data_IF_085206337053
#
_entry.id   IF_085206337053
#
_cell.length_a   1.000
_cell.length_b   1.000
_cell.length_c   1.000
_cell.angle_alpha   90.00
_cell.angle_beta   90.00
_cell.angle_gamma   90.00
#
_symmetry.space_group_name_H-M   'P 1'
#
loop_
_entity.id
_entity.type
_entity.pdbx_description
1 polymer ?
2 non-polymer ?
3 non-polymer ?
4 non-polymer ?
5 non-polymer ?
6 water ?
#
# COMPACT_ATOMS: atom_id res chain seq x y z
N UNK A 4 17.54 20.34 16.35
CA UNK A 4 17.46 19.29 15.26
C UNK A 4 16.12 19.39 14.51
N UNK A 5 16.10 19.82 13.21
CA UNK A 5 14.85 20.11 12.53
C UNK A 5 14.04 18.84 12.29
N UNK A 6 12.72 18.96 12.23
CA UNK A 6 11.85 17.81 11.87
C UNK A 6 11.92 17.62 10.38
N UNK A 7 11.94 16.36 9.90
CA UNK A 7 12.03 16.12 8.49
C UNK A 7 10.76 16.46 7.73
N UNK A 8 10.95 16.78 6.44
CA UNK A 8 9.87 17.09 5.46
C UNK A 8 9.67 15.85 4.58
N UNK A 9 10.69 15.00 4.50
CA UNK A 9 10.70 13.76 3.69
C UNK A 9 11.49 12.68 4.41
N UNK A 10 11.04 11.44 4.28
CA UNK A 10 11.77 10.25 4.79
C UNK A 10 11.90 9.25 3.67
N UNK A 11 12.80 8.31 3.81
CA UNK A 11 12.81 7.17 2.88
C UNK A 11 12.39 5.92 3.63
N UNK A 12 11.66 5.10 2.88
CA UNK A 12 11.03 3.87 3.43
C UNK A 12 11.47 2.73 2.53
N UNK A 13 12.01 1.69 3.14
CA UNK A 13 12.28 0.41 2.49
C UNK A 13 11.11 -0.55 2.73
N UNK A 14 10.65 -1.17 1.65
CA UNK A 14 9.65 -2.26 1.68
C UNK A 14 10.32 -3.51 1.13
N UNK A 15 10.28 -4.59 1.89
CA UNK A 15 10.72 -5.88 1.38
C UNK A 15 9.62 -6.90 1.46
N UNK A 16 9.52 -7.75 0.47
CA UNK A 16 8.61 -8.91 0.53
C UNK A 16 9.43 -10.14 0.11
N UNK A 17 9.35 -11.18 0.91
CA UNK A 17 10.02 -12.45 0.58
C UNK A 17 9.23 -13.64 1.06
N UNK A 18 8.87 -14.52 0.14
CA UNK A 18 8.32 -15.84 0.51
C UNK A 18 9.54 -16.75 0.67
N UNK A 19 9.79 -17.16 1.88
CA UNK A 19 11.03 -17.85 2.27
C UNK A 19 10.91 -19.37 1.97
N UNK A 20 9.77 -19.86 1.52
CA UNK A 20 9.62 -21.27 1.17
C UNK A 20 9.90 -22.22 2.33
N UNK A 21 9.64 -21.76 3.55
CA UNK A 21 9.72 -22.57 4.80
C UNK A 21 11.17 -22.98 5.09
N UNK A 22 12.15 -22.29 4.49
CA UNK A 22 13.59 -22.60 4.66
C UNK A 22 14.23 -21.45 5.40
N UNK A 23 15.24 -21.70 6.25
CA UNK A 23 15.97 -20.60 6.86
C UNK A 23 16.73 -19.84 5.79
N UNK A 24 16.99 -18.56 6.05
CA UNK A 24 17.71 -17.74 5.09
C UNK A 24 19.18 -18.10 5.04
N UNK A 25 19.90 -17.65 4.01
CA UNK A 25 21.35 -17.81 4.00
C UNK A 25 21.98 -16.81 4.99
N UNK A 26 23.30 -16.90 5.17
CA UNK A 26 23.97 -16.13 6.24
C UNK A 26 24.05 -14.65 5.88
N UNK A 27 24.02 -14.31 4.59
CA UNK A 27 24.09 -12.91 4.15
C UNK A 27 22.85 -12.55 3.32
N UNK A 28 22.11 -11.52 3.74
CA UNK A 28 20.90 -11.06 2.99
C UNK A 28 21.01 -9.56 2.76
N UNK A 29 22.18 -8.98 2.97
CA UNK A 29 22.36 -7.51 2.82
C UNK A 29 21.94 -6.95 1.45
N UNK A 30 22.07 -7.75 0.38
CA UNK A 30 21.70 -7.34 -1.00
C UNK A 30 20.24 -6.87 -1.02
N UNK A 31 19.39 -7.53 -0.24
CA UNK A 31 17.95 -7.18 -0.19
C UNK A 31 17.79 -5.73 0.29
N UNK A 32 18.41 -5.42 1.41
CA UNK A 32 18.23 -4.11 2.05
C UNK A 32 18.99 -3.02 1.31
N UNK A 33 19.96 -3.39 0.50
CA UNK A 33 20.71 -2.45 -0.38
C UNK A 33 20.02 -2.27 -1.73
N UNK A 34 18.91 -2.93 -2.01
CA UNK A 34 18.22 -2.79 -3.31
C UNK A 34 19.20 -3.10 -4.45
N UNK A 35 19.91 -4.22 -4.35
CA UNK A 35 20.87 -4.71 -5.37
C UNK A 35 20.31 -5.99 -6.02
N UNK A 36 20.48 -6.10 -7.35
CA UNK A 36 20.14 -7.30 -8.09
C UNK A 36 19.63 -6.88 -9.43
N UNK A 37 18.41 -7.28 -9.76
CA UNK A 37 17.75 -6.95 -11.05
C UNK A 37 16.70 -5.87 -10.82
N UNK A 38 16.37 -5.14 -11.89
CA UNK A 38 15.27 -4.19 -11.90
C UNK A 38 15.79 -2.81 -11.73
N UNK A 39 15.02 -1.98 -11.03
CA UNK A 39 15.38 -0.57 -10.71
C UNK A 39 16.13 -0.59 -9.37
N UNK A 40 17.46 -0.55 -9.44
CA UNK A 40 18.33 -0.78 -8.29
C UNK A 40 18.87 0.55 -7.75
N UNK A 41 19.34 0.46 -6.52
CA UNK A 41 19.83 1.64 -5.79
C UNK A 41 21.30 1.86 -6.11
N UNK A 42 21.69 3.14 -6.20
CA UNK A 42 23.08 3.55 -6.55
C UNK A 42 24.03 3.13 -5.42
N UNK A 43 25.21 2.62 -5.80
CA UNK A 43 26.27 2.20 -4.83
C UNK A 43 26.61 3.33 -3.86
N UNK A 44 26.56 4.57 -4.31
CA UNK A 44 26.96 5.74 -3.51
C UNK A 44 26.04 5.91 -2.29
N UNK A 45 24.86 5.29 -2.32
CA UNK A 45 23.91 5.37 -1.20
C UNK A 45 24.04 4.22 -0.22
N UNK A 46 24.94 3.28 -0.40
CA UNK A 46 24.92 2.02 0.39
C UNK A 46 24.99 2.25 1.89
N UNK A 47 25.68 3.30 2.36
CA UNK A 47 25.85 3.48 3.82
C UNK A 47 24.75 4.35 4.41
N UNK A 48 23.89 4.90 3.56
CA UNK A 48 22.85 5.87 3.97
C UNK A 48 21.67 5.03 4.43
N UNK A 49 21.29 5.07 5.71
CA UNK A 49 20.19 4.23 6.19
C UNK A 49 18.89 4.82 5.63
N UNK A 50 17.94 3.95 5.33
CA UNK A 50 16.53 4.37 5.18
C UNK A 50 16.03 4.73 6.57
N UNK A 51 15.00 5.57 6.62
CA UNK A 51 14.38 5.98 7.90
C UNK A 51 13.64 4.81 8.54
N UNK A 52 12.87 4.09 7.73
CA UNK A 52 11.95 3.01 8.16
C UNK A 52 12.19 1.83 7.20
N UNK A 53 12.40 0.62 7.76
CA UNK A 53 12.44 -0.64 7.01
C UNK A 53 11.22 -1.47 7.39
N UNK A 54 10.46 -1.87 6.39
CA UNK A 54 9.27 -2.72 6.57
C UNK A 54 9.50 -4.01 5.83
N UNK A 55 9.48 -5.12 6.56
CA UNK A 55 9.92 -6.46 6.05
C UNK A 55 8.77 -7.45 6.14
N UNK A 56 8.17 -7.80 5.00
CA UNK A 56 7.09 -8.79 4.93
C UNK A 56 7.66 -10.11 4.51
N UNK A 57 7.36 -11.14 5.26
CA UNK A 57 7.70 -12.52 4.84
C UNK A 57 6.43 -13.36 4.78
N UNK A 58 6.54 -14.39 3.98
CA UNK A 58 5.52 -15.47 3.83
C UNK A 58 6.25 -16.80 3.86
N UNK A 59 5.56 -17.85 4.28
CA UNK A 59 6.19 -19.16 4.49
C UNK A 59 7.45 -18.99 5.35
N UNK A 60 7.37 -18.15 6.36
CA UNK A 60 8.51 -17.81 7.24
C UNK A 60 8.62 -18.87 8.32
N UNK A 61 9.74 -19.64 8.37
CA UNK A 61 9.88 -20.74 9.35
C UNK A 61 10.50 -20.33 10.67
N UNK A 62 10.93 -19.09 10.77
CA UNK A 62 11.72 -18.59 11.92
C UNK A 62 10.79 -18.10 13.03
N UNK A 63 11.30 -18.09 14.24
CA UNK A 63 10.62 -17.40 15.34
C UNK A 63 10.78 -15.89 15.10
N UNK A 64 9.93 -15.08 15.73
CA UNK A 64 10.10 -13.61 15.71
C UNK A 64 11.49 -13.25 16.20
N UNK A 65 11.93 -13.87 17.30
CA UNK A 65 13.25 -13.54 17.87
C UNK A 65 14.34 -13.82 16.83
N UNK A 66 14.30 -14.99 16.24
CA UNK A 66 15.33 -15.43 15.29
C UNK A 66 15.39 -14.42 14.12
N UNK A 67 14.23 -14.07 13.57
CA UNK A 67 14.23 -13.19 12.37
C UNK A 67 14.68 -11.78 12.76
N UNK A 68 14.20 -11.25 13.88
CA UNK A 68 14.60 -9.92 14.36
C UNK A 68 16.11 -9.82 14.51
N UNK A 69 16.71 -10.85 15.11
CA UNK A 69 18.18 -11.01 15.24
C UNK A 69 18.83 -10.75 13.89
N UNK A 70 18.41 -11.54 12.88
CA UNK A 70 19.01 -11.54 11.53
C UNK A 70 18.80 -10.15 10.90
N UNK A 71 17.63 -9.58 11.02
CA UNK A 71 17.34 -8.30 10.37
C UNK A 71 18.20 -7.21 11.00
N UNK A 72 18.16 -7.10 12.31
CA UNK A 72 18.95 -6.04 12.99
C UNK A 72 20.45 -6.17 12.70
N UNK A 73 20.98 -7.40 12.72
CA UNK A 73 22.39 -7.68 12.37
C UNK A 73 22.69 -7.17 10.95
N UNK A 74 21.83 -7.52 10.00
CA UNK A 74 22.01 -7.17 8.56
C UNK A 74 22.06 -5.64 8.42
N UNK A 75 21.14 -4.92 9.06
CA UNK A 75 21.09 -3.45 8.95
C UNK A 75 22.31 -2.86 9.64
N UNK A 76 22.71 -3.40 10.78
CA UNK A 76 23.88 -2.85 11.52
C UNK A 76 25.13 -3.01 10.66
N UNK A 77 25.29 -4.15 10.00
CA UNK A 77 26.44 -4.40 9.11
C UNK A 77 26.42 -3.39 7.95
N UNK A 78 25.27 -3.09 7.37
CA UNK A 78 25.18 -2.13 6.23
C UNK A 78 25.49 -0.72 6.68
N UNK A 79 24.87 -0.28 7.76
CA UNK A 79 24.71 1.15 8.09
C UNK A 79 25.46 1.58 9.35
N UNK A 80 25.91 0.61 10.14
CA UNK A 80 26.52 0.78 11.49
C UNK A 80 25.49 1.29 12.52
N UNK A 81 24.20 1.32 12.15
CA UNK A 81 23.12 1.84 13.05
C UNK A 81 22.37 0.65 13.63
N UNK A 82 22.07 0.72 14.91
CA UNK A 82 21.24 -0.26 15.63
C UNK A 82 19.80 0.21 15.55
N UNK A 83 19.01 -0.46 14.73
CA UNK A 83 17.63 -0.02 14.48
C UNK A 83 16.75 -0.44 15.65
N UNK A 84 15.71 0.34 15.91
CA UNK A 84 14.73 0.07 16.95
C UNK A 84 13.56 -0.70 16.34
N UNK A 85 12.98 -1.62 17.08
CA UNK A 85 11.81 -2.37 16.62
C UNK A 85 10.56 -1.54 16.88
N UNK A 86 9.82 -1.16 15.86
CA UNK A 86 8.54 -0.43 15.99
C UNK A 86 7.42 -1.41 16.25
N UNK A 87 7.38 -2.49 15.48
CA UNK A 87 6.29 -3.46 15.60
C UNK A 87 6.70 -4.74 14.90
N UNK A 88 6.18 -5.84 15.40
CA UNK A 88 6.28 -7.15 14.70
C UNK A 88 4.98 -7.88 14.90
N UNK A 89 4.42 -8.45 13.86
CA UNK A 89 3.16 -9.21 13.96
C UNK A 89 3.17 -10.39 13.00
N UNK A 90 2.75 -11.54 13.48
CA UNK A 90 2.79 -12.79 12.73
C UNK A 90 1.43 -13.44 12.77
N UNK A 91 0.94 -13.88 11.61
CA UNK A 91 -0.23 -14.77 11.48
C UNK A 91 0.29 -16.01 10.79
N UNK A 92 0.23 -17.13 11.48
CA UNK A 92 0.74 -18.39 10.94
C UNK A 92 2.20 -18.18 10.52
N UNK A 93 2.48 -18.25 9.23
CA UNK A 93 3.85 -18.04 8.73
C UNK A 93 3.94 -16.78 7.87
N UNK A 94 3.02 -15.83 8.08
CA UNK A 94 2.99 -14.51 7.43
C UNK A 94 3.41 -13.48 8.47
N UNK A 95 4.42 -12.69 8.20
CA UNK A 95 5.00 -11.82 9.23
C UNK A 95 5.31 -10.44 8.66
N UNK A 96 5.17 -9.46 9.50
CA UNK A 96 5.61 -8.09 9.20
C UNK A 96 6.50 -7.58 10.34
N UNK A 97 7.64 -6.97 9.98
CA UNK A 97 8.56 -6.32 10.93
C UNK A 97 8.71 -4.89 10.50
N UNK A 98 8.61 -3.96 11.44
CA UNK A 98 8.91 -2.55 11.16
C UNK A 98 10.05 -2.11 12.08
N UNK A 99 11.12 -1.65 11.45
CA UNK A 99 12.33 -1.14 12.11
C UNK A 99 12.47 0.33 11.75
N UNK A 100 12.98 1.15 12.67
CA UNK A 100 13.22 2.57 12.38
C UNK A 100 14.54 3.03 13.01
N UNK A 101 15.14 4.06 12.41
CA UNK A 101 16.31 4.77 13.00
C UNK A 101 15.97 5.09 14.45
N UNK A 102 16.94 5.01 15.38
CA UNK A 102 16.68 5.40 16.76
C UNK A 102 16.24 6.84 16.98
N UNK A 103 16.70 7.74 16.12
CA UNK A 103 16.34 9.18 16.19
C UNK A 103 14.83 9.35 15.96
N UNK A 104 14.14 8.35 15.40
CA UNK A 104 12.69 8.46 15.10
C UNK A 104 11.82 7.95 16.24
N UNK A 105 12.42 7.44 17.30
CA UNK A 105 11.65 6.71 18.33
C UNK A 105 10.54 7.59 18.94
N UNK A 106 10.83 8.88 19.12
CA UNK A 106 9.88 9.86 19.74
C UNK A 106 9.13 10.64 18.64
N UNK A 107 9.23 10.20 17.38
CA UNK A 107 8.41 10.73 16.26
C UNK A 107 7.30 9.72 15.93
N UNK A 108 7.46 8.48 16.40
CA UNK A 108 6.53 7.38 16.05
C UNK A 108 5.57 7.16 17.21
N UNK A 109 4.29 7.11 16.92
CA UNK A 109 3.30 6.87 17.98
C UNK A 109 2.08 6.17 17.40
N UNK A 110 1.11 5.83 18.22
CA UNK A 110 -0.18 5.25 17.74
C UNK A 110 0.11 4.02 16.90
N UNK A 111 0.96 3.14 17.40
CA UNK A 111 1.31 1.90 16.67
C UNK A 111 0.17 0.91 16.80
N UNK A 112 -0.34 0.42 15.65
CA UNK A 112 -1.41 -0.59 15.58
C UNK A 112 -0.91 -1.80 14.79
N UNK A 113 -1.39 -3.00 15.13
CA UNK A 113 -1.14 -4.24 14.37
C UNK A 113 -2.46 -4.95 14.23
N UNK A 114 -2.61 -5.70 13.15
CA UNK A 114 -3.80 -6.55 12.98
C UNK A 114 -3.52 -7.61 11.93
N UNK A 115 -4.40 -8.57 11.84
CA UNK A 115 -4.29 -9.60 10.78
C UNK A 115 -5.70 -9.88 10.29
N UNK A 116 -5.77 -10.44 9.11
CA UNK A 116 -7.01 -10.99 8.54
C UNK A 116 -6.72 -12.38 8.02
N UNK A 117 -7.54 -13.37 8.36
CA UNK A 117 -7.50 -14.73 7.81
C UNK A 117 -8.45 -14.81 6.64
N UNK A 118 -7.99 -15.24 5.46
CA UNK A 118 -8.91 -15.27 4.30
C UNK A 118 -9.53 -16.67 4.16
N UNK A 119 -10.62 -16.79 3.39
CA UNK A 119 -11.18 -18.12 3.07
C UNK A 119 -12.18 -18.60 4.12
N UNK A 120 -12.77 -19.78 3.91
CA UNK A 120 -13.78 -20.44 4.80
C UNK A 120 -13.48 -21.94 4.82
N UNK A 121 -13.26 -22.54 6.00
CA UNK A 121 -13.12 -24.00 6.24
C UNK A 121 -11.89 -24.54 5.50
N UNK A 122 -12.07 -25.29 4.39
CA UNK A 122 -11.02 -25.73 3.42
C UNK A 122 -9.93 -24.67 3.25
N UNK A 123 -10.36 -23.43 2.94
CA UNK A 123 -9.54 -22.30 2.43
C UNK A 123 -9.11 -21.38 3.59
N UNK A 124 -9.58 -21.65 4.83
CA UNK A 124 -9.11 -20.94 6.05
C UNK A 124 -8.03 -21.79 6.71
N UNK A 125 -6.81 -21.26 6.84
CA UNK A 125 -5.79 -21.91 7.67
C UNK A 125 -4.37 -21.56 7.29
N UNK A 126 -4.15 -20.98 6.11
CA UNK A 126 -2.78 -20.46 5.97
C UNK A 126 -2.59 -19.12 5.24
N UNK A 127 -3.60 -18.63 4.52
CA UNK A 127 -3.50 -17.38 3.74
C UNK A 127 -4.15 -16.23 4.52
N UNK A 128 -3.73 -15.00 4.21
CA UNK A 128 -4.30 -13.81 4.82
C UNK A 128 -3.29 -12.71 4.81
N UNK A 129 -3.39 -11.82 5.77
CA UNK A 129 -2.54 -10.64 5.77
C UNK A 129 -2.23 -10.22 7.19
N UNK A 130 -1.09 -9.57 7.35
CA UNK A 130 -0.75 -8.86 8.60
C UNK A 130 -0.54 -7.40 8.26
N UNK A 131 -0.71 -6.52 9.20
CA UNK A 131 -0.47 -5.10 8.96
C UNK A 131 -0.05 -4.35 10.18
N UNK A 132 0.57 -3.22 9.91
CA UNK A 132 1.09 -2.29 10.92
C UNK A 132 0.67 -0.91 10.46
N UNK A 133 0.27 -0.07 11.40
CA UNK A 133 0.18 1.38 11.18
C UNK A 133 0.75 2.17 12.33
N UNK A 134 1.12 3.41 12.04
CA UNK A 134 1.58 4.34 13.08
C UNK A 134 1.54 5.73 12.48
N UNK A 135 1.67 6.70 13.37
CA UNK A 135 1.90 8.11 13.03
C UNK A 135 3.39 8.35 13.04
N UNK A 136 3.88 9.04 12.04
CA UNK A 136 5.24 9.56 12.01
C UNK A 136 5.06 11.09 12.04
N UNK A 137 5.29 11.74 13.18
CA UNK A 137 4.90 13.16 13.36
C UNK A 137 3.46 13.33 12.86
N UNK A 138 3.18 14.21 11.90
CA UNK A 138 1.78 14.49 11.54
C UNK A 138 1.29 13.58 10.43
N UNK A 139 2.07 12.57 10.06
CA UNK A 139 1.80 11.73 8.86
C UNK A 139 1.43 10.32 9.32
N UNK A 140 0.31 9.82 8.80
CA UNK A 140 -0.12 8.43 9.08
C UNK A 140 0.40 7.49 7.98
N UNK A 141 0.96 6.37 8.44
CA UNK A 141 1.61 5.35 7.56
C UNK A 141 0.95 4.00 7.85
N UNK A 142 0.54 3.32 6.80
CA UNK A 142 0.03 1.95 6.92
C UNK A 142 0.80 0.99 6.03
N UNK A 143 0.91 -0.28 6.46
CA UNK A 143 1.70 -1.28 5.77
C UNK A 143 0.99 -2.59 5.89
N UNK A 144 0.74 -3.23 4.75
CA UNK A 144 0.03 -4.51 4.66
C UNK A 144 0.92 -5.52 3.95
N UNK A 145 1.15 -6.66 4.57
CA UNK A 145 1.80 -7.84 4.00
C UNK A 145 0.75 -8.92 3.80
N UNK A 146 0.42 -9.27 2.59
CA UNK A 146 -0.59 -10.31 2.31
C UNK A 146 0.04 -11.47 1.56
N UNK A 147 -0.39 -12.68 1.89
CA UNK A 147 -0.10 -13.93 1.18
C UNK A 147 -1.43 -14.39 0.62
N UNK A 148 -1.69 -14.15 -0.64
CA UNK A 148 -2.99 -14.45 -1.24
C UNK A 148 -2.97 -15.89 -1.81
N UNK A 149 -4.15 -16.34 -2.19
CA UNK A 149 -4.38 -17.71 -2.68
C UNK A 149 -3.46 -17.99 -3.85
N UNK A 150 -2.89 -19.20 -3.88
CA UNK A 150 -1.95 -19.71 -4.91
C UNK A 150 -2.73 -20.20 -6.14
N UNK A 151 -2.03 -20.39 -7.25
CA UNK A 151 -2.52 -21.16 -8.39
C UNK A 151 -2.94 -20.27 -9.51
N UNK A 152 -2.50 -20.58 -10.71
CA UNK A 152 -2.81 -19.76 -11.89
C UNK A 152 -4.32 -19.57 -12.12
N UNK A 153 -5.12 -20.55 -11.71
CA UNK A 153 -6.57 -20.63 -12.02
C UNK A 153 -7.38 -19.78 -11.03
N UNK A 154 -6.75 -19.25 -9.97
CA UNK A 154 -7.46 -18.66 -8.81
C UNK A 154 -7.33 -17.12 -8.75
N UNK A 155 -7.27 -16.45 -9.90
CA UNK A 155 -7.16 -14.97 -9.83
C UNK A 155 -8.38 -14.35 -9.12
N UNK A 156 -9.58 -14.88 -9.37
CA UNK A 156 -10.79 -14.32 -8.75
C UNK A 156 -10.75 -14.47 -7.24
N UNK A 157 -10.26 -15.62 -6.74
CA UNK A 157 -10.08 -15.86 -5.29
C UNK A 157 -9.12 -14.80 -4.74
N UNK A 158 -8.01 -14.57 -5.43
CA UNK A 158 -7.05 -13.54 -4.96
C UNK A 158 -7.79 -12.21 -4.84
N UNK A 159 -8.62 -11.89 -5.83
CA UNK A 159 -9.31 -10.60 -5.79
C UNK A 159 -10.25 -10.56 -4.58
N UNK A 160 -10.89 -11.69 -4.29
CA UNK A 160 -11.77 -11.78 -3.10
C UNK A 160 -10.92 -11.64 -1.84
N UNK A 161 -9.75 -12.27 -1.81
CA UNK A 161 -8.86 -12.18 -0.63
C UNK A 161 -8.52 -10.70 -0.39
N UNK A 162 -8.14 -9.99 -1.44
CA UNK A 162 -7.84 -8.56 -1.39
C UNK A 162 -9.00 -7.79 -0.75
N UNK A 163 -10.23 -8.03 -1.22
CA UNK A 163 -11.37 -7.24 -0.69
C UNK A 163 -11.61 -7.59 0.78
N UNK A 164 -11.47 -8.86 1.17
CA UNK A 164 -11.63 -9.20 2.60
C UNK A 164 -10.57 -8.48 3.43
N UNK A 165 -9.33 -8.48 2.99
CA UNK A 165 -8.26 -7.84 3.78
C UNK A 165 -8.56 -6.34 3.92
N UNK A 166 -8.91 -5.73 2.78
CA UNK A 166 -9.27 -4.30 2.66
C UNK A 166 -10.35 -3.97 3.69
N UNK A 167 -11.39 -4.79 3.74
CA UNK A 167 -12.58 -4.54 4.59
C UNK A 167 -12.26 -4.74 6.05
N UNK A 168 -11.52 -5.78 6.38
CA UNK A 168 -11.51 -6.27 7.79
C UNK A 168 -10.24 -5.96 8.54
N UNK A 169 -9.19 -5.50 7.87
CA UNK A 169 -7.95 -5.22 8.60
C UNK A 169 -8.17 -3.91 9.36
N UNK A 170 -8.01 -3.94 10.66
CA UNK A 170 -8.37 -2.83 11.56
C UNK A 170 -7.11 -2.10 11.97
N UNK A 171 -6.70 -1.14 11.17
CA UNK A 171 -5.51 -0.33 11.45
C UNK A 171 -5.92 1.12 11.51
N UNK A 172 -5.01 1.98 11.97
CA UNK A 172 -5.20 3.42 11.92
C UNK A 172 -6.25 3.90 12.90
N UNK A 173 -6.74 5.11 12.68
CA UNK A 173 -7.61 5.84 13.66
C UNK A 173 -9.03 5.26 13.60
N UNK A 174 -9.42 4.54 14.68
CA UNK A 174 -10.75 3.89 14.76
C UNK A 174 -11.87 4.94 14.67
N UNK A 175 -11.64 6.26 14.94
CA UNK A 175 -12.67 7.32 14.77
C UNK A 175 -13.01 7.49 13.30
N UNK A 176 -12.15 7.03 12.39
CA UNK A 176 -12.46 7.13 10.94
C UNK A 176 -13.40 5.99 10.56
N UNK A 177 -14.52 5.85 11.26
CA UNK A 177 -15.36 4.63 11.18
C UNK A 177 -15.89 4.34 9.79
N UNK A 178 -16.25 5.31 8.90
CA UNK A 178 -16.72 4.97 7.56
C UNK A 178 -15.62 4.50 6.61
N UNK A 179 -14.37 4.59 7.03
CA UNK A 179 -13.23 4.43 6.10
C UNK A 179 -12.48 3.13 6.37
N UNK A 180 -12.18 2.41 5.30
CA UNK A 180 -11.28 1.23 5.35
C UNK A 180 -9.81 1.69 5.23
N UNK A 181 -8.91 0.72 5.28
CA UNK A 181 -7.47 1.07 5.25
C UNK A 181 -7.11 1.82 3.97
N UNK A 182 -7.86 1.70 2.88
CA UNK A 182 -7.50 2.43 1.63
C UNK A 182 -7.73 3.94 1.77
N UNK A 183 -8.28 4.44 2.86
CA UNK A 183 -8.46 5.90 3.10
C UNK A 183 -7.89 6.35 4.43
N UNK A 184 -7.35 5.46 5.27
CA UNK A 184 -6.96 5.89 6.64
C UNK A 184 -5.56 6.47 6.71
N UNK A 185 -4.74 6.36 5.67
CA UNK A 185 -3.32 6.72 5.79
C UNK A 185 -2.88 7.71 4.73
N UNK A 186 -2.02 8.64 5.11
CA UNK A 186 -1.35 9.53 4.17
C UNK A 186 -0.65 8.68 3.08
N UNK A 187 0.01 7.62 3.52
CA UNK A 187 0.72 6.69 2.63
C UNK A 187 0.38 5.27 3.08
N UNK A 188 -0.11 4.43 2.18
CA UNK A 188 -0.41 3.01 2.45
C UNK A 188 0.43 2.18 1.49
N UNK A 189 1.22 1.26 2.03
CA UNK A 189 2.03 0.33 1.21
C UNK A 189 1.42 -1.05 1.38
N UNK A 190 1.12 -1.73 0.28
CA UNK A 190 0.51 -3.08 0.29
C UNK A 190 1.41 -3.95 -0.58
N UNK A 191 1.92 -4.98 0.02
CA UNK A 191 2.97 -5.83 -0.59
C UNK A 191 2.70 -7.26 -0.18
N UNK A 192 3.46 -8.18 -0.76
CA UNK A 192 3.42 -9.55 -0.34
C UNK A 192 3.59 -10.51 -1.50
N UNK A 193 3.38 -11.79 -1.18
CA UNK A 193 3.20 -12.85 -2.20
C UNK A 193 1.75 -12.85 -2.61
N UNK A 194 1.45 -11.94 -3.53
CA UNK A 194 0.09 -11.72 -4.06
C UNK A 194 -0.28 -12.86 -4.99
N UNK A 195 0.66 -13.61 -5.56
CA UNK A 195 0.38 -14.90 -6.21
C UNK A 195 -0.31 -14.77 -7.56
N UNK A 196 -0.39 -13.56 -8.10
CA UNK A 196 -0.84 -13.42 -9.50
C UNK A 196 0.22 -13.93 -10.48
N UNK A 197 -0.24 -14.61 -11.52
CA UNK A 197 0.61 -15.34 -12.44
C UNK A 197 0.60 -14.74 -13.83
N UNK A 198 1.56 -15.18 -14.62
CA UNK A 198 1.62 -14.88 -16.06
C UNK A 198 0.72 -15.92 -16.72
N UNK A 199 -0.42 -15.45 -17.26
CA UNK A 199 -1.48 -16.34 -17.80
C UNK A 199 -1.21 -16.62 -19.28
N UNK A 200 -0.35 -17.60 -19.53
CA UNK A 200 0.02 -18.07 -20.88
C UNK A 200 -0.18 -19.56 -20.83
N UNK A 201 -0.37 -20.22 -22.00
CA UNK A 201 -0.56 -21.66 -22.01
C UNK A 201 0.66 -22.37 -21.42
N UNK A 202 0.44 -23.48 -20.71
CA UNK A 202 1.50 -24.21 -19.97
C UNK A 202 2.54 -24.79 -20.93
N UNK A 203 2.17 -25.03 -22.19
CA UNK A 203 3.09 -25.55 -23.24
C UNK A 203 3.96 -24.42 -23.83
N UNK A 204 3.73 -23.16 -23.44
CA UNK A 204 4.66 -22.05 -23.70
C UNK A 204 5.75 -21.93 -22.61
N UNK A 205 5.87 -22.84 -21.65
CA UNK A 205 6.83 -22.71 -20.55
C UNK A 205 8.23 -22.42 -21.09
N UNK A 206 8.74 -23.19 -22.05
CA UNK A 206 10.15 -23.04 -22.46
C UNK A 206 10.28 -21.72 -23.19
N UNK A 207 9.27 -21.33 -23.95
CA UNK A 207 9.28 -20.02 -24.63
C UNK A 207 9.37 -18.92 -23.60
N UNK A 208 8.59 -19.01 -22.53
CA UNK A 208 8.66 -17.97 -21.45
C UNK A 208 10.06 -17.91 -20.86
N UNK A 209 10.65 -19.07 -20.59
CA UNK A 209 12.00 -19.14 -20.01
C UNK A 209 13.01 -18.46 -20.93
N UNK A 210 12.92 -18.70 -22.24
CA UNK A 210 13.89 -18.11 -23.20
C UNK A 210 13.66 -16.59 -23.25
N UNK A 211 12.42 -16.10 -23.12
CA UNK A 211 12.16 -14.64 -23.07
C UNK A 211 12.85 -14.03 -21.83
N UNK A 212 12.72 -14.72 -20.69
CA UNK A 212 13.37 -14.26 -19.44
C UNK A 212 14.89 -14.19 -19.61
N UNK A 213 15.49 -15.20 -20.22
CA UNK A 213 16.95 -15.22 -20.45
C UNK A 213 17.41 -14.05 -21.33
N UNK A 214 16.56 -13.57 -22.22
CA UNK A 214 16.81 -12.44 -23.13
C UNK A 214 16.44 -11.13 -22.45
N UNK A 215 15.97 -11.17 -21.20
CA UNK A 215 15.48 -9.98 -20.47
C UNK A 215 14.42 -9.24 -21.29
N UNK A 216 13.55 -9.99 -21.96
CA UNK A 216 12.45 -9.44 -22.77
C UNK A 216 11.17 -9.75 -22.01
N UNK A 217 10.73 -8.81 -21.19
CA UNK A 217 9.59 -9.04 -20.26
C UNK A 217 8.27 -8.55 -20.84
N UNK A 218 8.25 -7.81 -21.93
CA UNK A 218 7.02 -7.12 -22.40
C UNK A 218 5.90 -8.13 -22.69
N UNK A 219 6.16 -9.20 -23.43
CA UNK A 219 5.08 -10.13 -23.82
C UNK A 219 4.67 -10.95 -22.60
N UNK A 220 5.49 -10.98 -21.54
CA UNK A 220 5.06 -11.69 -20.32
C UNK A 220 4.22 -10.75 -19.44
N UNK A 221 4.69 -9.51 -19.22
CA UNK A 221 3.93 -8.53 -18.38
C UNK A 221 2.54 -8.27 -18.97
N UNK A 222 2.36 -8.32 -20.29
CA UNK A 222 1.05 -8.10 -20.94
C UNK A 222 0.08 -9.22 -20.56
N UNK A 223 0.57 -10.32 -19.98
CA UNK A 223 -0.30 -11.43 -19.49
C UNK A 223 -0.26 -11.56 -17.97
N UNK A 224 0.42 -10.63 -17.29
CA UNK A 224 0.45 -10.69 -15.81
C UNK A 224 -0.94 -10.42 -15.27
N UNK A 225 -1.45 -11.32 -14.44
CA UNK A 225 -2.84 -11.23 -13.97
C UNK A 225 -3.03 -9.98 -13.12
N UNK A 226 -2.07 -9.60 -12.32
CA UNK A 226 -2.28 -8.42 -11.47
C UNK A 226 -2.41 -7.15 -12.36
N UNK A 227 -1.52 -6.97 -13.34
CA UNK A 227 -1.66 -5.81 -14.25
C UNK A 227 -3.00 -5.86 -14.97
N UNK A 228 -3.42 -7.04 -15.45
CA UNK A 228 -4.67 -7.11 -16.26
C UNK A 228 -5.86 -6.90 -15.34
N UNK A 229 -5.92 -7.51 -14.17
CA UNK A 229 -7.02 -7.28 -13.22
C UNK A 229 -7.08 -5.83 -12.76
N UNK A 230 -5.93 -5.20 -12.52
CA UNK A 230 -5.88 -3.77 -12.15
C UNK A 230 -6.45 -2.93 -13.30
N UNK A 231 -6.08 -3.25 -14.54
CA UNK A 231 -6.49 -2.44 -15.71
C UNK A 231 -8.00 -2.53 -15.87
N UNK A 232 -8.60 -3.68 -15.51
CA UNK A 232 -10.06 -3.88 -15.60
C UNK A 232 -10.78 -3.49 -14.30
N UNK A 233 -10.05 -2.88 -13.36
CA UNK A 233 -10.63 -2.32 -12.11
C UNK A 233 -11.26 -3.44 -11.29
N UNK A 234 -10.62 -4.61 -11.30
CA UNK A 234 -11.11 -5.76 -10.49
C UNK A 234 -10.42 -5.82 -9.15
N UNK A 235 -9.31 -5.13 -8.95
CA UNK A 235 -8.51 -5.24 -7.73
C UNK A 235 -7.57 -4.05 -7.63
N UNK A 236 -7.20 -3.66 -6.42
CA UNK A 236 -6.18 -2.63 -6.20
C UNK A 236 -6.54 -1.32 -6.94
N UNK A 237 -7.80 -0.97 -6.94
CA UNK A 237 -8.25 0.28 -7.56
C UNK A 237 -7.58 1.43 -6.84
N UNK A 238 -6.98 2.34 -7.60
CA UNK A 238 -6.38 3.61 -7.10
C UNK A 238 -5.07 3.36 -6.38
N UNK A 239 -4.49 2.19 -6.56
CA UNK A 239 -3.07 1.95 -6.14
C UNK A 239 -2.11 2.09 -7.30
N UNK A 240 -0.85 2.38 -6.98
CA UNK A 240 0.25 2.52 -7.97
C UNK A 240 1.23 1.36 -7.80
N UNK A 241 1.91 1.00 -8.89
CA UNK A 241 3.02 0.03 -8.87
C UNK A 241 4.06 0.57 -9.83
N UNK A 242 5.33 0.51 -9.43
CA UNK A 242 6.47 0.89 -10.30
C UNK A 242 6.59 -0.14 -11.43
N UNK A 243 7.01 0.32 -12.62
CA UNK A 243 7.23 -0.59 -13.75
C UNK A 243 8.15 -1.71 -13.31
N UNK A 244 7.80 -2.93 -13.71
CA UNK A 244 8.59 -4.14 -13.43
C UNK A 244 9.68 -4.32 -14.48
N UNK A 245 10.93 -4.36 -14.05
CA UNK A 245 12.09 -4.47 -14.97
C UNK A 245 13.03 -5.58 -14.50
N UNK A 246 12.53 -6.48 -13.66
CA UNK A 246 13.28 -7.63 -13.13
C UNK A 246 12.58 -8.91 -13.60
N UNK A 247 13.32 -10.00 -13.60
CA UNK A 247 12.74 -11.28 -14.03
C UNK A 247 11.67 -11.74 -13.04
N UNK A 248 10.75 -12.59 -13.48
CA UNK A 248 9.81 -13.26 -12.58
C UNK A 248 10.53 -13.84 -11.38
N UNK A 249 9.93 -13.67 -10.20
CA UNK A 249 10.56 -14.00 -8.91
C UNK A 249 10.14 -15.39 -8.42
N UNK A 250 9.37 -16.10 -9.22
CA UNK A 250 8.82 -17.42 -8.86
C UNK A 250 8.71 -18.18 -10.19
N UNK A 251 8.85 -19.53 -10.22
CA UNK A 251 9.25 -20.42 -9.17
C UNK A 251 10.63 -20.96 -9.51
N UNK A 252 11.62 -20.75 -8.65
CA UNK A 252 13.03 -21.15 -8.91
C UNK A 252 13.32 -22.49 -8.24
N UNK A 253 14.18 -23.27 -8.87
CA UNK A 253 14.91 -24.33 -8.14
C UNK A 253 15.73 -23.67 -7.03
N UNK A 254 15.74 -24.25 -5.84
CA UNK A 254 16.54 -23.71 -4.72
C UNK A 254 18.05 -23.86 -4.98
N UNK A 255 18.84 -22.97 -4.38
CA UNK A 255 20.31 -22.98 -4.31
C UNK A 255 20.95 -22.49 -5.62
N UNK A 256 20.16 -22.18 -6.66
CA UNK A 256 20.67 -21.47 -7.85
C UNK A 256 19.59 -20.44 -8.21
N UNK A 257 19.81 -19.55 -9.17
CA UNK A 257 18.72 -18.81 -9.85
C UNK A 257 18.75 -19.15 -11.33
N UNK A 258 19.41 -20.24 -11.70
CA UNK A 258 19.63 -20.54 -13.14
C UNK A 258 18.42 -21.27 -13.72
N UNK A 259 17.53 -21.77 -12.86
CA UNK A 259 16.45 -22.66 -13.33
C UNK A 259 15.11 -22.27 -12.71
N UNK A 260 14.14 -22.14 -13.58
CA UNK A 260 12.72 -22.06 -13.17
C UNK A 260 12.16 -23.48 -13.10
N UNK A 261 11.52 -23.81 -11.97
CA UNK A 261 10.90 -25.13 -11.70
C UNK A 261 9.40 -24.99 -11.92
N UNK A 262 8.94 -25.21 -13.13
CA UNK A 262 7.54 -24.92 -13.48
C UNK A 262 6.65 -26.14 -13.67
N UNK A 263 7.24 -27.33 -13.85
CA UNK A 263 6.51 -28.57 -14.20
C UNK A 263 5.62 -29.00 -13.03
N UNK A 264 4.48 -29.63 -13.34
CA UNK A 264 3.55 -30.11 -12.29
C UNK A 264 4.18 -31.32 -11.61
N UNK A 265 3.99 -31.39 -10.31
CA UNK A 265 4.60 -32.38 -9.37
C UNK A 265 3.56 -32.74 -8.31
N UNK A 266 3.67 -33.93 -7.68
CA UNK A 266 2.72 -34.21 -6.59
C UNK A 266 2.77 -33.09 -5.56
N UNK A 267 3.98 -32.60 -5.25
CA UNK A 267 4.21 -31.53 -4.25
C UNK A 267 3.46 -30.23 -4.62
N UNK A 268 3.16 -30.00 -5.90
CA UNK A 268 2.41 -28.78 -6.29
C UNK A 268 0.92 -29.06 -6.48
N UNK A 269 0.46 -30.26 -6.10
CA UNK A 269 -0.92 -30.63 -6.38
C UNK A 269 -1.16 -30.83 -7.86
N UNK A 270 -0.13 -31.23 -8.59
CA UNK A 270 -0.18 -31.44 -10.04
C UNK A 270 -0.57 -30.14 -10.75
N UNK A 271 -0.06 -29.01 -10.25
CA UNK A 271 -0.23 -27.66 -10.83
C UNK A 271 1.08 -27.23 -11.48
N UNK A 272 1.00 -26.59 -12.65
CA UNK A 272 2.14 -25.91 -13.26
C UNK A 272 2.32 -24.58 -12.54
N UNK A 273 3.56 -24.20 -12.42
CA UNK A 273 3.94 -22.86 -11.88
C UNK A 273 4.79 -22.19 -12.96
N UNK A 274 4.16 -21.69 -14.00
CA UNK A 274 4.89 -20.92 -15.03
C UNK A 274 5.50 -19.72 -14.33
N UNK A 275 6.70 -19.29 -14.74
CA UNK A 275 7.38 -18.14 -14.15
C UNK A 275 6.45 -16.94 -14.08
N UNK A 276 6.40 -16.34 -12.89
CA UNK A 276 5.43 -15.30 -12.55
C UNK A 276 6.01 -14.27 -11.59
N UNK A 277 5.44 -13.10 -11.65
CA UNK A 277 5.76 -12.03 -10.69
C UNK A 277 4.78 -12.13 -9.50
N UNK A 278 5.01 -13.12 -8.65
CA UNK A 278 4.12 -13.35 -7.49
C UNK A 278 4.30 -12.24 -6.46
N UNK A 279 5.48 -11.64 -6.40
CA UNK A 279 5.96 -10.91 -5.20
C UNK A 279 6.04 -9.42 -5.53
N UNK A 280 5.21 -8.60 -4.90
CA UNK A 280 4.88 -7.27 -5.45
C UNK A 280 4.84 -6.24 -4.34
N UNK A 281 5.00 -4.98 -4.73
CA UNK A 281 4.85 -3.83 -3.84
C UNK A 281 3.99 -2.82 -4.54
N UNK A 282 2.90 -2.43 -3.91
CA UNK A 282 2.02 -1.36 -4.43
C UNK A 282 1.82 -0.31 -3.34
N UNK A 283 1.37 0.87 -3.72
CA UNK A 283 1.10 1.91 -2.72
C UNK A 283 -0.05 2.79 -3.14
N UNK A 284 -0.58 3.50 -2.17
CA UNK A 284 -1.62 4.50 -2.39
C UNK A 284 -1.35 5.61 -1.39
N UNK A 285 -1.17 6.81 -1.88
CA UNK A 285 -0.95 7.98 -1.03
C UNK A 285 -2.07 8.97 -1.31
N UNK A 286 -2.36 9.80 -0.34
CA UNK A 286 -3.38 10.86 -0.50
C UNK A 286 -2.94 11.78 -1.64
N UNK A 287 -3.95 12.40 -2.28
CA UNK A 287 -3.69 13.28 -3.41
C UNK A 287 -2.68 14.39 -3.11
N UNK A 288 -1.74 14.58 -4.02
CA UNK A 288 -0.74 15.70 -4.01
C UNK A 288 0.15 15.58 -2.80
N UNK A 289 0.34 14.38 -2.26
CA UNK A 289 1.45 14.16 -1.31
C UNK A 289 2.61 13.58 -2.11
N UNK A 290 3.80 14.04 -1.79
CA UNK A 290 5.03 13.54 -2.45
C UNK A 290 5.23 12.06 -2.10
N UNK A 291 5.35 11.23 -3.13
CA UNK A 291 5.79 9.82 -2.96
C UNK A 291 6.46 9.45 -4.25
N UNK A 292 7.70 9.03 -4.18
CA UNK A 292 8.48 8.66 -5.38
C UNK A 292 9.15 7.32 -5.11
N UNK A 293 8.90 6.35 -5.97
CA UNK A 293 9.59 5.06 -5.94
C UNK A 293 11.02 5.26 -6.43
N UNK A 294 11.99 4.92 -5.58
CA UNK A 294 13.45 5.07 -5.84
C UNK A 294 14.04 3.74 -6.35
N UNK A 295 13.43 2.60 -6.00
CA UNK A 295 13.95 1.27 -6.40
C UNK A 295 12.79 0.27 -6.41
N UNK A 296 12.87 -0.71 -7.29
CA UNK A 296 11.87 -1.80 -7.35
C UNK A 296 12.54 -2.92 -8.12
N UNK A 297 12.89 -3.98 -7.40
CA UNK A 297 13.69 -5.04 -8.01
C UNK A 297 13.74 -6.29 -7.19
N UNK A 298 14.54 -7.24 -7.62
CA UNK A 298 14.69 -8.53 -6.92
C UNK A 298 16.16 -8.83 -6.72
N UNK A 299 16.46 -9.53 -5.64
CA UNK A 299 17.85 -9.96 -5.42
C UNK A 299 18.14 -11.17 -6.30
N UNK A 300 19.43 -11.32 -6.61
CA UNK A 300 19.97 -12.41 -7.47
C UNK A 300 20.76 -13.43 -6.64
N UNK A 301 21.14 -13.11 -5.40
CA UNK A 301 22.13 -13.88 -4.62
C UNK A 301 21.50 -14.54 -3.38
N UNK A 302 20.18 -14.50 -3.21
CA UNK A 302 19.52 -15.13 -2.03
C UNK A 302 18.66 -16.25 -2.62
N UNK A 303 19.07 -17.50 -2.39
CA UNK A 303 18.60 -18.67 -3.19
C UNK A 303 18.03 -19.80 -2.31
N UNK A 304 17.74 -19.54 -1.03
CA UNK A 304 17.23 -20.59 -0.12
C UNK A 304 15.77 -20.92 -0.42
N UNK A 305 15.05 -20.01 -1.06
CA UNK A 305 13.63 -20.18 -1.35
C UNK A 305 13.42 -20.41 -2.84
N UNK A 306 12.24 -20.86 -3.20
CA UNK A 306 11.77 -20.94 -4.59
C UNK A 306 11.25 -19.57 -5.08
N UNK A 307 11.21 -18.60 -4.19
CA UNK A 307 10.98 -17.18 -4.55
C UNK A 307 12.25 -16.40 -4.28
N UNK A 308 12.50 -15.38 -5.10
CA UNK A 308 13.52 -14.36 -4.78
C UNK A 308 12.88 -13.21 -4.02
N UNK A 309 13.59 -12.63 -3.05
CA UNK A 309 13.18 -11.42 -2.37
C UNK A 309 12.97 -10.26 -3.35
N UNK A 310 12.01 -9.42 -3.03
CA UNK A 310 11.69 -8.20 -3.77
C UNK A 310 11.91 -7.03 -2.82
N UNK A 311 12.48 -5.97 -3.33
CA UNK A 311 12.66 -4.69 -2.62
C UNK A 311 11.97 -3.57 -3.36
N UNK A 312 11.53 -2.59 -2.61
CA UNK A 312 11.10 -1.30 -3.17
C UNK A 312 11.45 -0.22 -2.16
N UNK A 313 11.92 0.91 -2.62
CA UNK A 313 12.18 2.05 -1.72
C UNK A 313 11.46 3.28 -2.24
N UNK A 314 11.10 4.13 -1.28
CA UNK A 314 10.28 5.31 -1.53
C UNK A 314 10.83 6.52 -0.78
N UNK A 315 10.77 7.68 -1.42
CA UNK A 315 10.89 9.00 -0.74
C UNK A 315 9.45 9.48 -0.49
N UNK A 316 9.06 9.66 0.77
CA UNK A 316 7.68 9.97 1.18
C UNK A 316 7.64 11.30 1.94
N UNK A 317 6.78 12.21 1.49
CA UNK A 317 6.53 13.45 2.23
C UNK A 317 5.91 13.20 3.57
N UNK A 318 6.40 13.95 4.57
CA UNK A 318 5.90 13.90 5.96
C UNK A 318 5.73 15.33 6.43
N UNK A 319 4.87 15.50 7.41
CA UNK A 319 4.58 16.81 8.00
C UNK A 319 4.89 16.76 9.49
N UNK A 320 5.07 17.93 10.09
CA UNK A 320 5.41 18.11 11.52
C UNK A 320 4.16 17.91 12.38
N UNK A 321 4.35 17.77 13.70
CA UNK A 321 3.26 17.78 14.69
C UNK A 321 3.02 19.27 15.06
N UNK A 322 2.14 19.95 14.33
CA UNK A 322 1.92 21.41 14.43
C UNK A 322 1.20 21.82 15.73
N UNK A 323 1.80 22.80 16.42
CA UNK A 323 1.18 23.54 17.56
C UNK A 323 1.12 25.02 17.15
N UNK A 324 -0.04 25.65 17.34
CA UNK A 324 -0.19 27.13 17.31
C UNK A 324 -0.62 27.63 18.71
N UNK A 325 -0.81 28.95 18.83
CA UNK A 325 -1.30 29.60 20.09
C UNK A 325 -2.73 29.12 20.34
N UNK A 326 -3.48 28.80 19.26
CA UNK A 326 -4.89 28.34 19.27
C UNK A 326 -4.90 26.79 19.30
N UNK A 327 -5.12 26.13 18.15
CA UNK A 327 -5.15 24.65 18.08
C UNK A 327 -3.75 24.05 18.26
N UNK A 328 -3.62 22.78 18.73
CA UNK A 328 -4.74 21.97 19.23
C UNK A 328 -5.47 22.39 20.54
N UNK A 329 -6.77 22.12 20.61
CA UNK A 329 -7.62 22.31 21.80
C UNK A 329 -8.53 23.50 21.70
N UNK A 330 -8.65 24.05 20.49
CA UNK A 330 -9.62 25.10 20.13
C UNK A 330 -9.56 25.24 18.60
N UNK A 331 -10.44 26.06 18.03
CA UNK A 331 -10.45 26.42 16.57
C UNK A 331 -9.55 27.66 16.37
N UNK A 332 -9.23 27.96 15.11
CA UNK A 332 -8.46 29.16 14.70
C UNK A 332 -9.38 29.97 13.79
N UNK A 333 -10.25 30.80 14.38
CA UNK A 333 -11.34 31.52 13.69
C UNK A 333 -10.85 32.08 12.34
N UNK A 334 -9.53 32.24 12.14
CA UNK A 334 -8.96 32.82 10.89
C UNK A 334 -9.13 31.81 9.73
N UNK A 335 -9.26 30.51 10.03
CA UNK A 335 -9.35 29.43 9.03
C UNK A 335 -10.78 28.99 8.74
N UNK A 336 -11.10 28.66 7.49
CA UNK A 336 -12.39 28.04 7.14
C UNK A 336 -12.25 27.26 5.83
N UNK A 337 -13.07 26.23 5.70
CA UNK A 337 -13.21 25.46 4.44
C UNK A 337 -14.68 25.47 4.06
N UNK A 338 -14.96 26.02 2.88
CA UNK A 338 -16.33 26.05 2.31
C UNK A 338 -16.38 25.19 1.06
N UNK A 339 -17.47 24.45 0.91
CA UNK A 339 -17.82 23.64 -0.28
C UNK A 339 -19.01 24.29 -1.00
N UNK A 340 -18.80 24.67 -2.26
CA UNK A 340 -19.81 25.32 -3.12
C UNK A 340 -20.27 24.28 -4.15
N UNK A 341 -21.59 24.22 -4.43
CA UNK A 341 -22.12 23.61 -5.68
C UNK A 341 -21.64 22.15 -5.73
N UNK A 342 -21.66 21.47 -4.60
CA UNK A 342 -21.17 20.06 -4.57
C UNK A 342 -22.31 19.09 -4.92
N UNK A 343 -21.95 18.01 -5.60
CA UNK A 343 -22.90 16.90 -5.82
C UNK A 343 -22.12 15.59 -5.87
N UNK A 344 -22.80 14.59 -5.35
CA UNK A 344 -22.34 13.19 -5.43
C UNK A 344 -23.09 12.54 -6.58
N UNK A 345 -22.42 11.74 -7.36
CA UNK A 345 -23.06 10.89 -8.39
C UNK A 345 -22.85 9.46 -7.90
N UNK A 346 -23.93 8.74 -7.65
CA UNK A 346 -23.81 7.38 -7.09
C UNK A 346 -24.32 6.34 -8.09
N UNK A 347 -23.70 5.19 -8.10
CA UNK A 347 -24.10 4.02 -8.91
C UNK A 347 -25.27 3.25 -8.26
N UNK A 348 -25.65 3.52 -7.03
CA UNK A 348 -26.74 2.79 -6.31
C UNK A 348 -28.09 2.90 -7.00
N UNK A 349 -28.90 1.86 -6.82
CA UNK A 349 -30.31 1.82 -7.30
C UNK A 349 -31.25 2.26 -6.18
N UNK A 350 -30.76 2.41 -4.95
CA UNK A 350 -31.62 2.69 -3.76
C UNK A 350 -32.14 4.13 -3.82
N UNK A 351 -33.14 4.49 -3.01
CA UNK A 351 -33.75 5.85 -3.06
C UNK A 351 -33.89 6.46 -1.64
N UNK A 352 -33.04 6.06 -0.69
CA UNK A 352 -32.88 6.77 0.61
C UNK A 352 -32.38 8.21 0.36
N UNK A 353 -32.53 9.08 1.37
CA UNK A 353 -31.81 10.35 1.43
C UNK A 353 -30.37 10.07 1.88
N UNK A 354 -29.45 10.95 1.49
CA UNK A 354 -28.03 10.83 1.86
C UNK A 354 -27.57 12.11 2.56
N UNK A 355 -26.61 11.94 3.45
CA UNK A 355 -25.86 13.04 4.07
C UNK A 355 -24.38 12.76 3.95
N UNK A 356 -23.57 13.77 4.18
CA UNK A 356 -22.09 13.60 4.17
C UNK A 356 -21.54 13.65 5.58
N UNK A 357 -20.39 13.02 5.71
CA UNK A 357 -19.49 13.23 6.88
C UNK A 357 -18.14 13.67 6.36
N UNK A 358 -17.60 14.74 6.95
CA UNK A 358 -16.26 15.27 6.67
C UNK A 358 -15.37 14.87 7.84
N UNK A 359 -14.30 14.11 7.59
CA UNK A 359 -13.35 13.71 8.63
C UNK A 359 -11.96 14.21 8.28
N UNK A 360 -11.31 14.85 9.23
CA UNK A 360 -9.91 15.28 9.01
C UNK A 360 -9.28 15.54 10.35
N UNK A 361 -7.98 15.24 10.45
CA UNK A 361 -7.13 15.59 11.60
C UNK A 361 -7.11 17.10 11.83
N UNK A 362 -7.42 17.90 10.80
CA UNK A 362 -7.45 19.38 10.93
C UNK A 362 -8.74 19.88 11.59
N UNK A 363 -9.70 19.00 11.91
CA UNK A 363 -10.98 19.32 12.61
C UNK A 363 -10.96 18.72 14.00
N UNK A 364 -11.66 19.33 14.95
CA UNK A 364 -11.72 18.82 16.34
C UNK A 364 -12.45 17.48 16.33
N UNK A 365 -13.47 17.35 15.51
CA UNK A 365 -14.21 16.10 15.31
C UNK A 365 -14.93 16.17 13.96
N UNK A 366 -15.42 15.03 13.51
CA UNK A 366 -16.03 14.95 12.16
C UNK A 366 -17.30 15.79 12.11
N UNK A 367 -17.66 16.18 10.91
CA UNK A 367 -18.82 17.08 10.69
C UNK A 367 -19.82 16.40 9.78
N UNK A 368 -21.09 16.39 10.21
CA UNK A 368 -22.23 15.74 9.50
C UNK A 368 -23.08 16.81 8.83
N UNK A 369 -23.25 16.72 7.50
CA UNK A 369 -24.04 17.67 6.69
C UNK A 369 -25.52 17.34 6.86
N UNK A 370 -26.35 18.28 6.39
CA UNK A 370 -27.79 18.08 6.13
C UNK A 370 -27.91 17.07 5.01
N UNK A 371 -29.10 16.52 4.83
CA UNK A 371 -29.42 15.66 3.67
C UNK A 371 -29.30 16.47 2.38
N UNK A 372 -28.76 15.86 1.34
CA UNK A 372 -28.76 16.41 -0.01
C UNK A 372 -30.12 16.21 -0.70
N UNK A 373 -30.26 16.81 -1.88
CA UNK A 373 -31.47 16.67 -2.73
C UNK A 373 -31.19 15.69 -3.88
N UNK A 374 -31.92 14.59 -3.88
CA UNK A 374 -31.82 13.52 -4.91
C UNK A 374 -32.47 13.99 -6.21
N UNK A 375 -31.73 13.88 -7.32
CA UNK A 375 -32.29 14.01 -8.69
C UNK A 375 -31.87 12.77 -9.47
N UNK A 376 -32.53 12.50 -10.58
CA UNK A 376 -32.21 11.43 -11.56
C UNK A 376 -31.26 12.02 -12.62
N UNK A 377 -30.08 11.39 -12.83
CA UNK A 377 -29.15 11.68 -13.94
C UNK A 377 -29.69 11.18 -15.28
N UNK A 378 -29.18 11.73 -16.39
CA UNK A 378 -29.72 11.54 -17.77
C UNK A 378 -29.43 10.12 -18.29
N UNK A 379 -28.45 9.42 -17.71
CA UNK A 379 -28.02 8.05 -18.12
C UNK A 379 -28.35 7.06 -16.99
N UNK A 380 -29.39 7.32 -16.17
CA UNK A 380 -29.91 6.38 -15.14
C UNK A 380 -29.55 6.73 -13.69
N UNK A 381 -28.47 7.50 -13.45
CA UNK A 381 -27.70 7.58 -12.16
C UNK A 381 -28.46 8.31 -11.06
N UNK A 382 -28.04 8.12 -9.81
CA UNK A 382 -28.50 9.02 -8.71
C UNK A 382 -27.52 10.18 -8.56
N UNK A 383 -28.03 11.40 -8.58
CA UNK A 383 -27.25 12.64 -8.32
C UNK A 383 -27.76 13.21 -7.02
N UNK A 384 -26.89 13.37 -6.06
CA UNK A 384 -27.28 13.93 -4.76
C UNK A 384 -26.71 15.35 -4.72
N UNK A 385 -27.59 16.37 -4.69
CA UNK A 385 -27.12 17.79 -4.75
C UNK A 385 -27.03 18.36 -3.34
N UNK A 386 -25.94 19.03 -3.02
CA UNK A 386 -25.76 19.66 -1.69
C UNK A 386 -25.88 21.19 -1.76
N UNK A 387 -25.79 21.73 -2.96
CA UNK A 387 -25.82 23.16 -3.25
C UNK A 387 -24.74 23.90 -2.48
N UNK A 388 -25.18 24.91 -1.72
CA UNK A 388 -24.36 25.80 -0.86
C UNK A 388 -24.83 25.53 0.56
N UNK A 389 -25.38 24.32 0.80
CA UNK A 389 -25.98 23.91 2.09
C UNK A 389 -24.90 23.32 3.01
N UNK A 390 -23.70 22.98 2.51
CA UNK A 390 -22.71 22.21 3.32
C UNK A 390 -22.18 23.07 4.47
N UNK A 391 -21.97 22.49 5.68
CA UNK A 391 -21.52 23.25 6.86
C UNK A 391 -20.11 23.82 6.65
N UNK A 392 -19.84 25.06 7.05
CA UNK A 392 -18.48 25.67 6.92
C UNK A 392 -17.55 24.95 7.91
N UNK A 393 -16.41 24.40 7.46
CA UNK A 393 -15.54 23.58 8.35
C UNK A 393 -14.54 24.51 9.01
N UNK A 394 -14.32 24.28 10.29
CA UNK A 394 -13.53 25.16 11.18
C UNK A 394 -12.28 24.41 11.59
N UNK A 395 -11.16 24.60 10.86
CA UNK A 395 -9.93 23.90 11.20
C UNK A 395 -9.33 24.45 12.50
N UNK A 396 -8.54 23.60 13.16
CA UNK A 396 -7.95 23.84 14.50
C UNK A 396 -6.81 24.83 14.38
N UNK A 397 -6.22 24.91 13.21
CA UNK A 397 -5.03 25.75 12.93
C UNK A 397 -5.26 26.39 11.57
N UNK A 398 -5.00 27.69 11.44
CA UNK A 398 -5.29 28.49 10.22
C UNK A 398 -4.02 28.73 9.41
N UNK A 399 -2.85 28.42 9.97
CA UNK A 399 -1.56 28.71 9.32
C UNK A 399 -1.52 27.94 8.00
N UNK A 400 -1.29 28.61 6.85
CA UNK A 400 -1.32 27.95 5.54
C UNK A 400 -0.24 26.87 5.41
N UNK A 401 0.90 27.01 6.10
CA UNK A 401 1.96 25.97 6.07
C UNK A 401 1.46 24.66 6.68
N UNK A 402 0.47 24.74 7.54
CA UNK A 402 -0.19 23.51 8.07
C UNK A 402 -1.36 23.15 7.16
N UNK A 403 -2.26 24.09 6.92
CA UNK A 403 -3.61 23.73 6.42
C UNK A 403 -3.50 23.23 4.97
N UNK A 404 -2.62 23.79 4.13
CA UNK A 404 -2.54 23.41 2.72
C UNK A 404 -1.99 21.97 2.60
N UNK A 405 -1.37 21.43 3.65
CA UNK A 405 -0.88 20.03 3.64
C UNK A 405 -1.92 19.05 4.14
N UNK A 406 -3.14 19.48 4.43
CA UNK A 406 -4.15 18.58 5.02
C UNK A 406 -5.06 18.01 3.93
N UNK A 407 -5.90 17.07 4.36
CA UNK A 407 -6.85 16.38 3.48
C UNK A 407 -8.16 16.24 4.22
N UNK A 408 -9.27 16.22 3.46
CA UNK A 408 -10.63 15.99 3.98
C UNK A 408 -11.09 14.67 3.40
N UNK A 409 -11.36 13.71 4.27
CA UNK A 409 -12.07 12.46 3.88
C UNK A 409 -13.56 12.77 3.85
N UNK A 410 -14.23 12.23 2.83
CA UNK A 410 -15.71 12.40 2.67
C UNK A 410 -16.34 11.03 2.61
N UNK A 411 -17.37 10.82 3.43
CA UNK A 411 -18.26 9.65 3.32
C UNK A 411 -19.67 10.16 3.00
N UNK A 412 -20.32 9.50 2.05
CA UNK A 412 -21.75 9.77 1.77
C UNK A 412 -22.52 8.61 2.35
N UNK A 413 -23.41 8.91 3.32
CA UNK A 413 -24.10 7.89 4.12
C UNK A 413 -25.61 7.97 3.90
N UNK A 414 -26.24 6.80 3.90
CA UNK A 414 -27.72 6.67 3.86
C UNK A 414 -28.32 7.20 5.17
N UNK A 415 -29.32 8.08 5.07
CA UNK A 415 -30.08 8.53 6.27
C UNK A 415 -30.82 7.35 6.90
N UNK A 416 -31.31 6.40 6.11
CA UNK A 416 -32.13 5.24 6.56
C UNK A 416 -31.26 4.28 7.39
N UNK A 417 -30.01 4.04 6.99
CA UNK A 417 -29.18 2.95 7.58
C UNK A 417 -27.93 3.46 8.27
N UNK A 418 -27.53 4.70 7.98
CA UNK A 418 -26.25 5.30 8.45
C UNK A 418 -25.04 4.51 7.93
N UNK A 419 -25.27 3.81 6.84
CA UNK A 419 -24.15 3.06 6.23
C UNK A 419 -23.54 3.92 5.11
N UNK A 420 -22.15 3.86 5.01
CA UNK A 420 -21.45 4.58 3.91
C UNK A 420 -21.71 3.89 2.57
N UNK A 421 -22.07 4.68 1.56
CA UNK A 421 -22.23 4.22 0.18
C UNK A 421 -20.99 4.59 -0.64
N UNK A 422 -20.10 5.42 -0.08
CA UNK A 422 -18.92 5.86 -0.82
C UNK A 422 -18.02 6.74 0.03
N UNK A 423 -16.72 6.56 -0.18
CA UNK A 423 -15.66 7.25 0.56
C UNK A 423 -14.66 7.78 -0.45
N UNK A 424 -14.16 8.97 -0.18
CA UNK A 424 -13.12 9.60 -1.00
C UNK A 424 -12.34 10.63 -0.20
N UNK A 425 -11.44 11.32 -0.86
CA UNK A 425 -10.50 12.21 -0.19
C UNK A 425 -10.22 13.42 -1.07
N UNK A 426 -10.21 14.58 -0.46
CA UNK A 426 -9.91 15.88 -1.11
C UNK A 426 -8.65 16.48 -0.50
N UNK A 427 -7.67 16.83 -1.32
CA UNK A 427 -6.45 17.55 -0.87
C UNK A 427 -6.79 19.03 -0.67
N UNK A 428 -6.20 19.63 0.35
CA UNK A 428 -6.27 21.10 0.55
C UNK A 428 -5.04 21.80 -0.04
N UNK A 429 -4.24 21.09 -0.84
CA UNK A 429 -3.00 21.62 -1.49
C UNK A 429 -3.41 22.45 -2.71
N UNK A 430 -4.15 23.54 -2.48
CA UNK A 430 -4.84 24.31 -3.56
C UNK A 430 -3.87 25.23 -4.28
N UNK A 431 -4.23 25.57 -5.51
CA UNK A 431 -3.52 26.56 -6.35
C UNK A 431 -3.68 27.96 -5.76
N UNK A 432 -4.68 28.20 -4.95
CA UNK A 432 -5.03 29.54 -4.44
C UNK A 432 -5.89 29.41 -3.18
N UNK A 433 -5.82 30.40 -2.29
CA UNK A 433 -6.73 30.53 -1.15
C UNK A 433 -7.74 31.65 -1.46
N UNK A 434 -8.86 31.66 -0.75
CA UNK A 434 -9.91 32.70 -0.90
C UNK A 434 -10.38 32.75 -2.36
N UNK A 435 -10.37 31.61 -3.08
CA UNK A 435 -10.66 31.50 -4.54
C UNK A 435 -11.49 30.22 -4.70
N UNK A 436 -12.60 30.28 -5.43
CA UNK A 436 -13.41 29.05 -5.70
C UNK A 436 -12.64 28.18 -6.68
N UNK A 437 -12.38 26.92 -6.34
CA UNK A 437 -11.56 26.06 -7.20
C UNK A 437 -12.27 24.72 -7.32
N UNK A 438 -12.19 24.08 -8.49
CA UNK A 438 -12.77 22.74 -8.65
C UNK A 438 -12.12 21.72 -7.70
N UNK A 439 -12.95 20.87 -7.10
CA UNK A 439 -12.48 19.64 -6.37
C UNK A 439 -13.19 18.43 -6.95
N UNK A 440 -12.59 17.26 -6.72
CA UNK A 440 -13.08 16.00 -7.27
C UNK A 440 -12.45 14.89 -6.43
N UNK A 441 -13.25 13.87 -6.17
CA UNK A 441 -12.71 12.54 -5.77
C UNK A 441 -13.63 11.46 -6.33
N UNK A 442 -13.06 10.33 -6.73
CA UNK A 442 -13.87 9.13 -6.92
C UNK A 442 -14.38 8.71 -5.54
N UNK A 443 -15.47 7.98 -5.51
CA UNK A 443 -16.01 7.40 -4.27
C UNK A 443 -15.93 5.89 -4.40
N UNK A 444 -15.46 5.23 -3.35
CA UNK A 444 -15.40 3.76 -3.32
C UNK A 444 -16.12 3.27 -2.09
N UNK A 445 -16.48 2.00 -2.11
CA UNK A 445 -16.96 1.32 -0.90
C UNK A 445 -16.51 -0.12 -1.00
N UNK A 446 -15.91 -0.61 0.08
CA UNK A 446 -15.21 -1.91 0.09
C UNK A 446 -14.19 -1.89 -1.05
N UNK A 447 -13.65 -0.72 -1.36
CA UNK A 447 -12.56 -0.57 -2.34
C UNK A 447 -13.01 -0.68 -3.79
N UNK A 448 -14.33 -0.79 -4.07
CA UNK A 448 -14.93 -0.79 -5.42
C UNK A 448 -15.51 0.58 -5.71
N UNK A 449 -15.48 1.00 -6.97
CA UNK A 449 -16.04 2.31 -7.40
C UNK A 449 -17.55 2.34 -7.17
N UNK A 450 -18.06 3.34 -6.47
CA UNK A 450 -19.51 3.47 -6.22
C UNK A 450 -20.04 4.81 -6.71
N UNK A 451 -19.15 5.71 -7.14
CA UNK A 451 -19.63 7.05 -7.51
C UNK A 451 -18.50 8.04 -7.56
N UNK A 452 -18.89 9.30 -7.55
CA UNK A 452 -17.98 10.46 -7.63
C UNK A 452 -18.53 11.59 -6.76
N UNK A 453 -17.62 12.44 -6.30
CA UNK A 453 -18.00 13.68 -5.59
C UNK A 453 -17.21 14.82 -6.24
N UNK A 454 -17.94 15.86 -6.63
CA UNK A 454 -17.28 17.00 -7.30
C UNK A 454 -18.01 18.28 -6.92
N UNK A 455 -17.30 19.38 -7.02
CA UNK A 455 -17.87 20.69 -6.73
C UNK A 455 -16.74 21.67 -6.68
N UNK A 456 -16.89 22.69 -5.85
CA UNK A 456 -15.84 23.70 -5.69
C UNK A 456 -15.57 23.86 -4.20
N UNK A 457 -14.35 24.31 -3.91
CA UNK A 457 -13.86 24.59 -2.55
C UNK A 457 -13.43 26.06 -2.51
N UNK A 458 -13.45 26.62 -1.29
CA UNK A 458 -12.93 27.98 -1.00
C UNK A 458 -12.24 27.84 0.35
N UNK A 459 -10.95 27.96 0.40
CA UNK A 459 -10.14 27.75 1.61
C UNK A 459 -9.62 29.11 2.09
N UNK A 460 -9.92 29.43 3.35
CA UNK A 460 -9.42 30.63 4.09
C UNK A 460 -8.29 30.19 5.02
N UNK A 461 -7.09 30.75 4.84
CA UNK A 461 -5.97 30.54 5.78
C UNK A 461 -5.65 31.90 6.40
N UNK A 462 -4.77 31.92 7.40
CA UNK A 462 -4.29 33.18 8.03
C UNK A 462 -3.49 34.04 7.03
N UNK A 463 -3.13 33.58 5.84
CA UNK A 463 -2.43 34.52 4.91
C UNK A 463 -3.33 34.92 3.73
X LIG B 1 29.63 5.16 7.77
X LIG B 1 30.50 -0.97 8.55
X LIG B 1 30.91 3.32 6.74
X LIG B 1 31.03 2.00 6.35
X LIG B 1 30.00 1.10 6.60
X LIG B 1 30.14 -0.36 6.18
X LIG B 1 31.05 -0.08 9.38
X LIG B 1 28.84 1.53 7.25
X LIG B 1 30.46 6.12 7.06
X LIG B 1 28.72 2.86 7.63
X LIG B 1 28.71 5.60 8.80
X LIG B 1 29.75 3.76 7.38
X LIG B 1 29.60 -1.68 9.26
X LIG B 1 30.80 -1.14 7.19
X LIG B 1 30.51 -0.24 10.57
X LIG B 1 29.61 -1.23 10.49
X LIG C 1 -0.15 14.42 6.30
X LIG C 1 1.32 14.47 6.52
X LIG C 1 -0.36 15.01 4.66
X LIG C 1 -0.86 15.87 7.08
X LIG D 1 -6.55 12.80 7.67
X LIG D 1 -6.79 14.21 8.19
X LIG D 1 -7.43 11.73 8.80
X LIG D 1 -7.68 12.66 6.34
X LIG E 1 -9.56 8.79 -3.89
X LIG E 1 -9.34 8.37 -2.43
X LIG E 1 -8.47 7.87 -4.90
X LIG E 1 -8.76 10.38 -4.03
X LIG F 1 3.35 -19.58 -3.37
X LIG F 1 3.62 -18.75 -4.64
X LIG F 1 4.69 -20.09 -2.84
X LIG F 1 2.39 -20.74 -3.68
X LIG F 1 2.68 -18.66 -2.35
X LIG G 1 5.41 -21.69 -1.81
#
# INVERSE_FOLDING_TARGET
SMEQPEPDMITIFIGTWNMGNAPPPKKITSWFLSKGQGKTRDDSADYIPHDIYVIGTQEDPLSEKEWLEILKHSLQEITSVTFKTVAIHTLWNIRIVVLAKPEHENRISHICTDNVKTGIANTLGNKGAVGVSFMFNGTSLGFVNSHLTSGSEKKLRRNQNYMNILRFLALGDKKLSPFNITHRFTHLFWFGDLNYRVDLPTWEAETIIQKIKQQQYADLLSHDQLLTERREQKVFLHFEEEEITFAPTYRFERLTRDKYAYTKQKATGMKYNLPSWCDRVLWKSYPLVHVVCQSYGSTSDIMTSDHSPVFATFEAGVTSQFVSKNGPGTVDSQGQIEFLRCYATLKTKSQTKFYLEFHSSCLESFVKSQEGENEEGSEGELVVKFGETLPKLKPIISDPEYLLDQHILISIKSSDSDESYGEGCIALRLEATETQLPIYTPLTHHGELTGHFQGEIKLQTSQ
NVD N1 N3 C4 C5 C6 C7 C8 C10 C1 C11 C2 C3 C9 N2 N4 N5
DMS S O C1 C2
DMS S O C1 C2
DMS S O C1 C2
PO4 P O1 O2 O3 O4
MG MG
#
